data_IF_699899299248
#
_entry.id   IF_699899299248
#
_cell.length_a   1.000
_cell.length_b   1.000
_cell.length_c   1.000
_cell.angle_alpha   90.00
_cell.angle_beta   90.00
_cell.angle_gamma   90.00
#
_symmetry.space_group_name_H-M   'P 1'
#
loop_
_entity.id
_entity.type
_entity.pdbx_description
1 polymer ?
#
# COMPACT_ATOMS: atom_id res chain seq x y z
N UNK A 1 -10.72 19.19 -11.08
CA UNK A 1 -9.85 18.45 -10.27
C UNK A 1 -10.28 16.87 -11.08
N UNK A 2 -9.71 16.08 -11.59
CA UNK A 2 -10.03 14.69 -12.43
C UNK A 2 -10.12 13.84 -11.00
N UNK A 3 -11.21 13.00 -10.71
CA UNK A 3 -11.64 12.18 -9.71
C UNK A 3 -10.91 10.78 -10.52
N UNK A 4 -10.31 9.75 -9.42
CA UNK A 4 -10.15 8.63 -9.92
C UNK A 4 -11.57 7.89 -11.04
N UNK A 5 -12.59 8.36 -10.76
CA UNK A 5 -13.72 8.01 -11.72
C UNK A 5 -13.63 8.33 -13.36
N UNK A 6 -12.82 8.99 -13.38
CA UNK A 6 -12.84 10.21 -14.29
C UNK A 6 -11.84 9.95 -15.61
N UNK A 7 -10.98 8.69 -15.11
CA UNK A 7 -9.06 7.63 -15.91
C UNK A 7 -10.23 7.22 -16.57
N UNK A 8 -9.68 6.96 -17.59
CA UNK A 8 -9.93 5.52 -18.48
C UNK A 8 -8.70 4.87 -18.66
N UNK A 9 -9.36 3.65 -18.87
CA UNK A 9 -8.14 2.43 -19.04
C UNK A 9 -6.98 2.97 -19.62
N UNK A 10 -7.35 3.47 -20.77
CA UNK A 10 -6.06 4.50 -21.60
C UNK A 10 -5.38 5.57 -21.34
N UNK A 11 -6.55 6.53 -20.36
CA UNK A 11 -5.34 7.22 -19.50
C UNK A 11 -4.54 7.24 -18.45
N UNK A 12 -4.68 5.75 -17.96
CA UNK A 12 -3.99 5.19 -16.57
C UNK A 12 -2.69 4.41 -17.74
N UNK A 13 -3.06 3.65 -18.58
CA UNK A 13 -1.79 2.66 -19.03
C UNK A 13 -0.79 4.21 -19.88
N UNK A 14 -1.55 5.34 -20.38
CA UNK A 14 -0.48 6.28 -20.58
C UNK A 14 0.24 6.93 -19.32
N UNK A 15 -0.10 7.16 -18.15
CA UNK A 15 0.38 7.50 -17.48
C UNK A 15 1.49 6.45 -16.61
N UNK A 16 1.43 5.20 -17.09
CA UNK A 16 2.42 3.94 -16.39
C UNK A 16 3.41 3.99 -17.41
N UNK A 17 3.37 4.58 -18.73
CA UNK A 17 4.78 4.85 -19.24
C UNK A 17 4.78 5.82 -19.75
N UNK A 18 4.66 7.03 -19.09
CA UNK A 18 5.50 8.13 -18.77
C UNK A 18 6.99 8.02 -18.88
N UNK A 19 7.52 6.93 -17.76
CA UNK A 19 8.57 6.89 -17.14
C UNK A 19 8.35 7.50 -16.03
N UNK A 20 7.63 7.64 -15.18
CA UNK A 20 7.20 8.43 -13.86
C UNK A 20 7.20 7.16 -12.69
N UNK A 21 7.93 7.38 -11.72
CA UNK A 21 7.59 5.94 -10.29
C UNK A 21 6.12 6.37 -10.32
N UNK A 22 5.27 4.76 -10.00
CA UNK A 22 3.94 4.22 -9.79
C UNK A 22 3.71 5.55 -8.87
N UNK A 23 4.38 5.75 -7.55
CA UNK A 23 3.59 6.69 -6.37
C UNK A 23 3.85 7.64 -7.04
N UNK A 24 4.64 8.41 -7.47
CA UNK A 24 4.28 9.91 -8.39
C UNK A 24 3.31 9.62 -9.13
N UNK A 25 2.66 8.99 -9.96
CA UNK A 25 1.94 9.27 -10.74
C UNK A 25 0.16 8.81 -9.61
N UNK A 26 0.50 8.05 -8.84
CA UNK A 26 -0.50 7.81 -7.67
C UNK A 26 -0.79 9.68 -7.09
N UNK A 27 0.50 10.39 -6.83
CA UNK A 27 0.29 11.71 -6.40
C UNK A 27 -0.32 12.40 -7.25
N UNK A 28 0.09 12.33 -8.45
CA UNK A 28 -0.46 13.44 -9.81
C UNK A 28 -2.13 13.44 -9.33
N UNK A 29 -2.33 11.91 -9.44
CA UNK A 29 -3.52 11.56 -9.64
C UNK A 29 -4.08 12.11 -8.21
N UNK A 30 -3.69 12.65 -7.04
CA UNK A 30 -3.93 13.28 -6.13
C UNK A 30 -4.50 11.64 -5.13
N UNK A 31 -3.85 10.69 -5.16
CA UNK A 31 -4.39 9.56 -4.51
C UNK A 31 -3.36 9.65 -3.22
N UNK A 32 -3.89 9.03 -2.30
CA UNK A 32 -2.50 8.95 -0.53
C UNK A 32 -2.50 7.83 -0.62
N UNK A 33 -1.41 7.05 -1.31
CA UNK A 33 -0.94 5.83 -1.36
C UNK A 33 -0.59 5.26 -0.18
N UNK A 34 -0.61 4.24 0.52
CA UNK A 34 -0.30 3.01 1.66
C UNK A 34 -0.18 1.99 1.43
N UNK A 35 0.78 1.35 1.87
CA UNK A 35 1.04 -0.85 1.85
C UNK A 35 1.62 -0.82 0.20
N UNK A 36 2.63 0.49 0.12
CA UNK A 36 3.42 -0.08 -0.83
C UNK A 36 4.72 -0.13 -0.54
N UNK A 37 5.67 -1.27 -0.40
CA UNK A 37 6.66 -1.57 0.41
C UNK A 37 8.02 -2.05 -0.80
N UNK A 38 8.93 -1.63 0.09
CA UNK A 38 10.12 -1.53 -0.58
C UNK A 38 10.46 -3.43 -0.91
N UNK A 39 11.18 -3.48 -1.40
CA UNK A 39 11.23 -5.07 -1.82
C UNK A 39 12.31 -5.64 -0.91
N UNK A 40 12.63 -7.28 -1.08
CA UNK A 40 12.95 -8.10 -0.04
C UNK A 40 14.52 -7.79 -0.61
N UNK A 41 14.76 -7.69 -2.05
CA UNK A 41 16.19 -7.37 -2.71
C UNK A 41 16.77 -6.09 -1.80
N UNK A 42 15.71 -5.38 -2.11
CA UNK A 42 16.53 -3.75 -1.67
C UNK A 42 16.69 -3.70 0.10
N UNK A 43 15.79 -4.57 0.66
CA UNK A 43 15.79 -4.39 1.94
C UNK A 43 16.95 -4.99 2.66
N UNK A 44 17.62 -5.83 1.74
CA UNK A 44 19.12 -7.03 1.94
C UNK A 44 19.84 -6.39 1.87
N UNK A 45 20.09 -5.37 0.65
CA UNK A 45 21.45 -5.28 0.38
C UNK A 45 21.65 -3.90 1.27
N UNK A 46 20.74 -3.21 1.62
CA UNK A 46 20.67 -2.03 2.86
C UNK A 46 20.92 -2.57 3.96
N UNK A 47 20.51 -3.52 4.59
CA UNK A 47 20.97 -4.20 5.78
C UNK A 47 22.62 -5.26 5.62
N UNK A 48 22.97 -5.48 4.84
CA UNK A 48 24.09 -6.22 4.35
C UNK A 48 24.93 -4.65 4.34
N UNK A 49 25.08 -3.69 3.75
CA UNK A 49 25.55 -2.67 3.83
C UNK A 49 26.46 -2.04 4.51
N UNK A 50 26.46 -2.31 5.85
CA UNK A 50 26.52 -1.98 7.36
C UNK A 50 27.00 -0.31 7.20
N UNK A 51 25.59 0.29 7.33
CA UNK A 51 25.34 1.35 7.08
C UNK A 51 25.62 2.32 6.28
N UNK A 52 26.39 1.95 5.50
CA UNK A 52 26.89 2.65 3.64
C UNK A 52 25.40 3.40 2.98
N UNK A 53 24.36 1.97 2.99
CA UNK A 53 23.03 2.54 2.43
C UNK A 53 22.22 2.73 3.13
N UNK A 54 20.95 3.76 2.90
CA UNK A 54 20.02 4.49 3.53
C UNK A 54 18.92 3.65 2.84
N UNK A 55 17.58 3.94 3.39
CA UNK A 55 16.00 4.33 2.63
C UNK A 55 15.84 5.35 2.07
N UNK A 56 16.41 5.46 1.37
CA UNK A 56 15.57 7.10 1.33
C UNK A 56 14.55 7.45 -0.09
N UNK A 57 14.36 6.51 -0.04
CA UNK A 57 13.30 6.20 -1.17
C UNK A 57 11.56 6.07 -0.81
N UNK A 58 10.33 6.36 -1.41
CA UNK A 58 9.49 6.64 -0.57
C UNK A 58 8.47 4.97 -0.17
N UNK A 59 9.11 4.28 -0.24
CA UNK A 59 8.58 2.76 -0.20
C UNK A 59 9.68 2.27 1.31
N UNK A 60 8.57 2.15 2.44
CA UNK A 60 9.01 1.48 3.70
C UNK A 60 9.27 0.01 3.33
N UNK A 61 10.07 -0.38 4.95
CA UNK A 61 9.98 -1.97 5.00
C UNK A 61 9.20 -1.90 5.85
N UNK A 62 7.91 -2.80 5.71
CA UNK A 62 6.79 -3.24 6.53
C UNK A 62 7.08 -3.75 7.57
N UNK A 63 8.08 -4.42 7.89
CA UNK A 63 9.01 -4.89 9.03
C UNK A 63 9.04 -3.96 10.37
N UNK A 64 9.09 -2.48 9.57
CA UNK A 64 10.16 -1.41 10.67
C UNK A 64 7.77 -0.81 11.20
N UNK A 65 7.16 -1.49 11.02
CA UNK A 65 5.96 -0.93 11.30
C UNK A 65 5.14 -2.07 12.38
N UNK A 66 5.29 -3.24 12.41
CA UNK A 66 4.78 -4.38 12.94
C UNK A 66 4.82 -3.60 14.25
N UNK A 67 3.53 -4.07 14.97
CA UNK A 67 3.13 -3.74 16.33
C UNK A 67 2.04 -4.66 16.80
N UNK A 68 2.75 -5.67 17.49
CA UNK A 68 2.05 -6.45 18.09
C UNK A 68 1.06 -6.27 19.50
N UNK A 69 0.93 -4.82 19.59
CA UNK A 69 0.72 -4.50 21.24
C UNK A 69 -0.56 -3.42 20.70
N UNK A 70 -0.18 -3.56 19.48
CA UNK A 70 -1.88 -2.66 18.95
C UNK A 70 -3.40 -3.22 18.87
N UNK A 71 -4.88 -2.60 19.25
CA UNK A 71 -5.92 -2.80 19.59
C UNK A 71 -6.53 -3.77 18.94
N UNK A 72 -6.54 -5.21 19.12
CA UNK A 72 -7.32 -5.69 18.01
C UNK A 72 -9.02 -5.62 17.52
N UNK A 73 -9.89 -5.00 18.09
CA UNK A 73 -10.73 -4.59 17.63
C UNK A 73 -10.63 -3.75 17.11
N UNK A 74 -9.45 -2.07 16.93
CA UNK A 74 -9.33 -1.30 15.92
C UNK A 74 -8.77 -2.26 14.65
N UNK A 75 -7.90 -2.90 14.73
CA UNK A 75 -7.00 -3.72 13.74
C UNK A 75 -8.56 -4.59 13.08
N UNK A 76 -9.58 -4.83 13.17
CA UNK A 76 -10.57 -5.39 12.54
C UNK A 76 -11.54 -4.70 11.86
N UNK A 77 -11.31 -3.40 12.26
CA UNK A 77 -12.22 -2.42 11.58
C UNK A 77 -11.45 -1.65 10.49
N UNK A 78 -10.21 -1.64 10.92
CA UNK A 78 -9.64 -1.44 9.50
C UNK A 78 -9.30 -2.42 8.58
N UNK A 79 -9.11 -3.50 8.76
CA UNK A 79 -9.56 -4.77 7.90
C UNK A 79 -10.52 -4.52 6.82
N UNK A 80 -11.93 -4.57 7.88
CA UNK A 80 -12.89 -4.41 7.33
C UNK A 80 -13.07 -3.10 6.12
N UNK A 81 -12.21 -2.20 6.20
CA UNK A 81 -12.24 -1.05 5.54
C UNK A 81 -11.35 -1.35 4.26
N UNK A 82 -10.19 -2.00 4.50
CA UNK A 82 -9.17 -2.51 3.68
C UNK A 82 -9.90 -3.60 2.58
N UNK A 83 -10.68 -4.11 3.09
CA UNK A 83 -11.25 -4.88 1.99
C UNK A 83 -12.74 -4.99 1.47
N UNK A 84 -12.90 -3.77 1.70
CA UNK A 84 -14.43 -3.03 1.48
C UNK A 84 -13.81 -2.11 -0.05
N UNK A 85 -12.42 -1.70 0.11
CA UNK A 85 -12.06 -0.69 -1.15
C UNK A 85 -12.49 -0.99 -2.27
N UNK A 86 -12.34 0.36 -3.23
CA UNK A 86 -13.00 -0.02 -5.07
C UNK A 86 -11.76 -0.86 -5.76
N UNK A 87 -11.68 -1.57 -6.40
CA UNK A 87 -10.92 -2.05 -7.76
C UNK A 87 -10.21 -0.63 -8.46
N UNK A 88 -9.18 -0.20 -8.28
CA UNK A 88 -8.32 1.24 -9.17
C UNK A 88 -7.79 0.41 -10.12
N UNK A 89 -6.70 -0.78 -10.32
CA UNK A 89 -5.83 -1.12 -11.03
C UNK A 89 -5.50 -2.65 -10.88
N UNK A 90 -5.77 -3.06 -11.61
CA UNK A 90 -5.36 -4.67 -11.69
C UNK A 90 -3.78 -4.98 -12.45
N UNK A 91 -2.85 -5.56 -11.67
CA UNK A 91 -1.67 -5.70 -11.84
C UNK A 91 -1.50 -7.00 -12.82
N UNK A 92 -0.12 -7.20 -13.69
CA UNK A 92 0.25 -8.00 -15.01
C UNK A 92 0.32 -9.40 -13.70
N UNK A 93 0.58 -9.42 -12.77
CA UNK A 93 0.99 -10.33 -11.92
C UNK A 93 0.79 -10.18 -10.09
N UNK A 94 0.82 -11.41 -9.88
CA UNK A 94 0.74 -11.09 -8.10
C UNK A 94 2.35 -10.60 -7.14
N UNK A 95 2.01 -9.74 -6.44
CA UNK A 95 3.03 -9.58 -5.11
C UNK A 95 3.24 -10.53 -4.54
N UNK A 96 4.12 -10.68 -4.16
CA UNK A 96 4.48 -11.90 -2.89
C UNK A 96 4.83 -10.52 -1.85
N UNK A 97 3.84 -11.61 -0.20
CA UNK A 97 4.53 -11.16 1.06
C UNK A 97 6.23 -10.31 1.13
N UNK A 98 6.13 -9.66 1.70
CA UNK A 98 7.88 -9.38 1.79
C UNK A 98 8.09 -9.92 3.05
N UNK A 99 7.34 -10.20 4.35
CA UNK A 99 7.81 -10.64 5.50
C UNK A 99 7.32 -12.49 5.96
N UNK A 100 6.93 -12.56 4.52
CA UNK A 100 7.05 -14.28 5.11
C UNK A 100 6.18 -15.52 3.43
N UNK A 101 6.46 -15.96 3.42
CA UNK A 101 6.41 -17.07 1.75
C UNK A 101 5.26 -17.02 0.84
N UNK A 102 3.92 -16.67 1.37
CA UNK A 102 3.24 -16.04 0.53
C UNK A 102 3.38 -15.70 -0.59
N UNK A 103 3.32 -15.99 -1.53
CA UNK A 103 3.75 -15.69 -3.04
C UNK A 103 2.56 -14.81 -3.54
N UNK A 104 1.40 -15.38 -3.38
CA UNK A 104 0.66 -14.51 -4.37
C UNK A 104 -0.58 -13.74 -3.20
N UNK A 105 0.15 -12.67 -2.51
CA UNK A 105 -0.62 -11.42 -1.93
C UNK A 105 -1.20 -10.60 -3.08
N UNK A 106 -2.31 -10.78 -3.60
CA UNK A 106 -3.01 -10.16 -4.52
C UNK A 106 -2.71 -9.86 -5.59
N UNK A 107 -3.38 -9.19 -6.88
CA UNK A 107 -2.83 -8.83 -8.11
C UNK A 107 -3.82 -7.31 -8.32
N UNK A 108 -4.32 -6.77 -7.43
CA UNK A 108 -5.62 -5.45 -7.88
C UNK A 108 -4.84 -4.30 -6.96
N UNK A 109 -5.28 -3.38 -7.43
CA UNK A 109 -4.80 -1.94 -6.08
C UNK A 109 -6.29 -1.49 -5.89
N UNK A 110 -6.83 -1.41 -4.71
CA UNK A 110 -8.25 -0.38 -4.01
C UNK A 110 -7.74 0.64 -3.47
N UNK A 111 -8.80 1.52 -3.84
CA UNK A 111 -9.20 2.88 -3.20
C UNK A 111 -10.40 3.13 -2.60
N UNK A 112 -10.42 3.97 -1.83
CA UNK A 112 -11.33 4.82 -1.08
C UNK A 112 -11.91 5.80 -1.62
N UNK A 113 -13.19 6.21 -1.89
CA UNK A 113 -13.31 7.66 -2.89
C UNK A 113 -12.67 8.64 -2.14
N UNK A 114 -13.57 8.80 -0.73
CA UNK A 114 -13.83 9.74 0.17
C UNK A 114 -13.10 10.38 0.41
N UNK A 115 -11.61 9.66 0.74
CA UNK A 115 -10.39 10.08 1.29
C UNK A 115 -9.09 10.08 0.19
N UNK A 116 -9.42 9.22 -0.62
CA UNK A 116 -8.54 9.08 -1.73
C UNK A 116 -6.93 8.51 -1.27
N UNK A 117 -7.27 7.65 -0.16
CA UNK A 117 -6.34 6.66 0.20
C UNK A 117 -6.32 5.63 -0.86
N UNK A 118 -5.01 4.88 -1.33
CA UNK A 118 -5.15 3.93 -2.30
C UNK A 118 -4.15 2.87 -1.60
N UNK A 119 -4.37 1.65 -2.12
CA UNK A 119 -3.32 0.52 -1.26
C UNK A 119 -3.35 -0.83 -2.32
N UNK A 120 -2.65 -1.64 -1.89
CA UNK A 120 -2.73 -2.87 -2.97
C UNK A 120 -3.53 -3.95 -2.18
N UNK A 121 -4.39 -4.57 -3.02
CA UNK A 121 -5.09 -5.64 -2.21
C UNK A 121 -4.73 -6.68 -0.42
N UNK A 122 -3.11 -6.73 -1.23
CA UNK A 122 -2.61 -7.36 -0.18
C UNK A 122 -1.95 -6.83 0.88
N UNK A 123 -2.36 -5.83 1.30
CA UNK A 123 -2.17 -4.81 2.48
C UNK A 123 -2.59 -5.33 3.70
N UNK A 124 -3.83 -5.89 3.27
CA UNK A 124 -5.04 -6.55 4.50
C UNK A 124 -3.80 -7.54 5.02
N UNK A 125 -3.54 -8.23 4.11
CA UNK A 125 -2.40 -9.78 4.87
C UNK A 125 -1.51 -8.93 5.84
N UNK A 126 -1.10 -8.00 5.60
CA UNK A 126 0.37 -7.62 6.44
C UNK A 126 -0.37 -6.89 7.57
N UNK A 127 -1.49 -6.27 7.42
CA UNK A 127 -2.08 -5.82 8.84
C UNK A 127 -2.99 -6.95 9.28
N UNK A 128 -3.16 -8.19 9.28
CA UNK A 128 -4.16 -9.58 9.69
C UNK A 128 -2.88 -10.50 9.91
N UNK A 129 -2.28 -10.35 9.21
CA UNK A 129 -1.10 -11.66 9.48
C UNK A 129 0.37 -11.43 10.33
N UNK A 130 0.31 -10.18 9.75
CA UNK A 130 1.64 -9.44 10.81
C UNK A 130 1.92 -8.02 11.21
N UNK A 131 0.65 -7.89 11.55
CA UNK A 131 0.32 -6.99 12.79
C UNK A 131 1.08 -5.36 11.98
N UNK A 132 1.35 -5.23 10.56
CA UNK A 132 1.36 -4.44 10.40
C UNK A 132 0.84 -3.09 10.69
N UNK A 133 1.62 -2.24 11.57
CA UNK A 133 -0.16 -0.89 11.78
C UNK A 133 0.17 0.22 10.81
N UNK A 134 -0.75 0.70 10.16
CA UNK A 134 -1.02 1.75 9.31
C UNK A 134 -0.78 3.24 9.58
N UNK A 135 -0.69 4.11 9.03
CA UNK A 135 -0.32 5.31 9.73
C UNK A 135 -1.24 5.81 10.15
N UNK A 136 -1.33 6.98 11.60
CA UNK A 136 -2.35 7.02 12.92
C UNK A 136 -3.11 8.04 11.73
N UNK A 137 -2.89 8.57 10.81
CA UNK A 137 -3.77 9.33 10.14
C UNK A 137 -5.10 8.58 9.43
N UNK A 138 -4.72 7.41 9.12
CA UNK A 138 -5.69 6.41 8.22
C UNK A 138 -6.65 5.85 8.95
N UNK A 139 -6.01 5.11 10.37
CA UNK A 139 -6.62 4.76 11.56
C UNK A 139 -7.35 5.94 12.02
N UNK A 140 -7.34 6.73 12.30
CA UNK A 140 -8.26 8.02 12.87
C UNK A 140 -9.14 8.13 12.07
N UNK A 141 -8.93 8.17 10.95
CA UNK A 141 -9.93 8.32 9.58
C UNK A 141 -10.98 7.03 9.63
N UNK A 142 -10.38 6.31 9.67
CA UNK A 142 -11.37 4.61 9.68
C UNK A 142 -12.01 5.18 11.11
N UNK A 143 -11.28 5.07 12.10
CA UNK A 143 -12.20 5.08 13.40
C UNK A 143 -13.26 5.97 13.67
N UNK A 144 -13.26 7.40 12.70
CA UNK A 144 -14.18 7.96 12.35
C UNK A 144 -15.62 7.58 11.84
N UNK A 145 -15.39 7.00 10.95
CA UNK A 145 -16.34 6.28 9.89
C UNK A 145 -17.85 5.60 11.05
N UNK A 146 -18.78 5.68 10.75
CA UNK A 146 -20.32 5.20 11.01
C UNK A 146 -20.58 4.24 10.08
#
# INVERSE_FOLDING_TARGET
MLTHKQFTARQQAELMTCGKDHLEILKILEFKPIGFWLSRERHAEIQSSHGRLVNKGPYLWPGDLVDNSWNKKERAKILDFLKSGKLSLAYAGPSPCRLCDLEFNGTTELYDEASMYTWPEGYAHYVEMHNVKPPQDLIDYILSLK
#
